data_IF_584749406673
#
_entry.id   IF_584749406673
#
_cell.length_a   1.000
_cell.length_b   1.000
_cell.length_c   1.000
_cell.angle_alpha   90.00
_cell.angle_beta   90.00
_cell.angle_gamma   90.00
#
_symmetry.space_group_name_H-M   'P 1'
#
loop_
_entity.id
_entity.type
_entity.pdbx_description
1 polymer ?
#
# COMPACT_ATOMS: atom_id res chain seq x y z
N UNK A 1 -6.68 -32.59 -53.82
CA UNK A 1 -6.38 -31.79 -52.56
C UNK A 1 -6.45 -32.29 -51.39
N UNK A 2 -6.14 -32.74 -50.69
CA UNK A 2 -6.58 -33.03 -49.37
C UNK A 2 -5.69 -32.34 -48.38
N UNK A 3 -6.23 -31.83 -47.40
CA UNK A 3 -5.34 -31.38 -46.57
C UNK A 3 -4.57 -32.39 -44.94
N UNK A 4 -3.25 -31.88 -45.32
CA UNK A 4 -2.61 -32.54 -44.34
C UNK A 4 -3.06 -32.19 -42.86
N UNK A 5 -4.15 -32.84 -42.19
CA UNK A 5 -3.74 -32.53 -40.83
C UNK A 5 -2.67 -32.91 -39.69
N UNK A 6 -2.85 -31.50 -39.71
CA UNK A 6 -0.93 -31.33 -38.83
C UNK A 6 -1.36 -31.86 -37.42
N UNK A 7 -1.77 -32.85 -37.02
CA UNK A 7 -1.79 -33.47 -35.48
C UNK A 7 -0.83 -33.06 -34.75
N UNK A 8 -0.58 -32.50 -33.63
CA UNK A 8 0.09 -31.88 -32.65
C UNK A 8 1.08 -33.00 -32.39
N UNK A 9 1.92 -32.85 -32.16
CA UNK A 9 3.54 -34.25 -31.47
C UNK A 9 2.61 -34.60 -29.62
N UNK A 10 2.24 -36.01 -30.04
CA UNK A 10 2.30 -36.67 -28.45
C UNK A 10 3.14 -36.34 -27.03
N UNK A 11 4.13 -35.87 -27.53
CA UNK A 11 5.43 -35.47 -26.61
C UNK A 11 4.67 -33.68 -25.97
N UNK A 12 4.22 -32.89 -27.01
CA UNK A 12 3.89 -31.49 -27.02
C UNK A 12 2.81 -31.56 -25.87
N UNK A 13 2.07 -32.61 -26.29
CA UNK A 13 0.70 -32.72 -25.41
C UNK A 13 0.73 -32.98 -24.46
N UNK A 14 1.90 -34.21 -23.91
CA UNK A 14 2.40 -34.30 -22.69
C UNK A 14 2.70 -33.18 -21.52
N UNK A 15 3.82 -32.86 -22.59
CA UNK A 15 4.87 -31.71 -22.00
C UNK A 15 3.73 -30.55 -21.10
N UNK A 16 2.45 -29.89 -22.56
CA UNK A 16 1.67 -29.04 -21.84
C UNK A 16 0.47 -29.50 -20.62
N UNK A 17 0.02 -30.93 -20.71
CA UNK A 17 -0.84 -30.96 -19.73
C UNK A 17 -0.44 -32.20 -19.10
N UNK A 18 0.77 -32.19 -18.95
CA UNK A 18 1.37 -33.42 -18.03
C UNK A 18 1.02 -35.13 -18.28
N UNK A 19 1.34 -36.00 -17.69
CA UNK A 19 1.17 -37.41 -17.83
C UNK A 19 -0.24 -37.93 -17.11
N UNK A 20 -0.81 -37.08 -16.66
CA UNK A 20 -2.39 -37.39 -16.15
C UNK A 20 -3.15 -36.20 -16.12
N UNK A 21 -3.90 -35.88 -17.04
CA UNK A 21 -4.47 -34.59 -17.37
C UNK A 21 -5.62 -34.44 -16.65
N UNK A 22 -6.48 -35.09 -15.93
CA UNK A 22 -7.45 -34.59 -14.54
C UNK A 22 -6.63 -34.30 -13.45
N UNK A 23 -5.77 -35.03 -12.90
CA UNK A 23 -4.87 -34.26 -11.92
C UNK A 23 -3.81 -33.09 -12.12
N UNK A 24 -3.44 -32.88 -13.54
CA UNK A 24 -3.24 -31.63 -14.03
C UNK A 24 -3.88 -30.74 -14.11
N UNK A 25 -5.36 -31.03 -14.44
CA UNK A 25 -6.85 -29.87 -14.37
C UNK A 25 -6.61 -29.31 -12.74
N UNK A 26 -6.84 -30.68 -11.92
CA UNK A 26 -7.39 -30.09 -10.85
C UNK A 26 -6.43 -29.48 -9.86
N UNK A 27 -4.92 -29.09 -10.40
CA UNK A 27 -4.30 -28.77 -9.99
C UNK A 27 -3.80 -27.19 -9.92
N UNK A 28 -4.16 -27.01 -11.70
CA UNK A 28 -4.47 -25.61 -12.89
C UNK A 28 -5.15 -25.01 -11.56
N UNK A 29 -7.06 -25.42 -11.68
CA UNK A 29 -8.27 -25.07 -11.22
C UNK A 29 -7.50 -24.51 -9.19
N UNK A 30 -6.90 -25.18 -8.52
CA UNK A 30 -6.95 -25.33 -7.41
C UNK A 30 -5.65 -24.26 -7.31
N UNK A 31 -4.82 -24.06 -7.85
CA UNK A 31 -3.89 -22.59 -8.08
C UNK A 31 -4.47 -21.63 -8.39
N UNK A 32 -5.24 -21.18 -9.51
CA UNK A 32 -6.07 -20.07 -9.57
C UNK A 32 -7.21 -19.60 -8.98
N UNK A 33 -7.70 -20.80 -8.28
CA UNK A 33 -8.61 -20.25 -7.33
C UNK A 33 -7.75 -19.93 -5.83
N UNK A 34 -6.71 -20.63 -4.99
CA UNK A 34 -6.03 -19.85 -4.42
C UNK A 34 -5.47 -18.67 -4.71
N UNK A 35 -4.83 -18.13 -6.12
CA UNK A 35 -4.74 -16.95 -6.71
C UNK A 35 -5.51 -15.77 -6.36
N UNK A 36 -6.64 -16.44 -6.77
CA UNK A 36 -8.31 -15.44 -7.03
C UNK A 36 -7.97 -15.06 -5.84
N UNK A 37 -8.25 -16.00 -4.23
CA UNK A 37 -8.65 -15.68 -2.84
C UNK A 37 -7.29 -14.60 -2.96
N UNK A 38 -6.28 -14.95 -2.93
CA UNK A 38 -4.97 -13.89 -2.05
C UNK A 38 -5.62 -12.88 -3.14
N UNK A 39 -5.72 -12.63 -4.53
CA UNK A 39 -5.67 -11.37 -5.06
C UNK A 39 -6.86 -9.97 -4.46
N UNK A 40 -7.94 -11.42 -4.47
CA UNK A 40 -9.11 -10.51 -4.21
C UNK A 40 -9.36 -10.11 -2.46
N UNK A 41 -8.79 -10.65 -1.51
CA UNK A 41 -9.08 -10.67 -0.53
C UNK A 41 -7.80 -10.12 0.41
N UNK A 42 -6.48 -10.60 0.44
CA UNK A 42 -5.40 -10.63 1.22
C UNK A 42 -4.39 -9.30 0.33
N UNK A 43 -3.74 -9.53 -0.85
CA UNK A 43 -2.93 -8.51 -1.45
C UNK A 43 -3.69 -8.01 -3.05
N UNK A 44 -3.63 -6.50 -2.54
CA UNK A 44 -4.02 -5.57 -3.59
C UNK A 44 -2.54 -5.11 -4.55
N UNK A 45 -2.68 -5.31 -5.53
CA UNK A 45 -1.51 -4.42 -6.47
C UNK A 45 -2.07 -2.96 -6.83
N UNK A 46 -1.01 -2.58 -6.47
CA UNK A 46 -0.99 -0.40 -6.65
C UNK A 46 0.05 -0.30 -7.48
N UNK A 47 -0.46 0.99 -8.56
CA UNK A 47 0.30 1.36 -9.28
C UNK A 47 0.64 2.90 -8.15
N UNK A 48 1.59 3.18 -7.91
CA UNK A 48 2.14 4.41 -7.33
C UNK A 48 1.86 5.33 -8.17
N UNK A 49 1.26 6.30 -8.08
CA UNK A 49 0.78 8.21 -8.90
C UNK A 49 1.01 9.08 -8.25
N UNK A 50 1.55 9.48 -8.60
CA UNK A 50 2.58 11.14 -7.72
C UNK A 50 3.53 11.25 -7.00
N UNK A 51 4.23 12.49 -6.98
CA UNK A 51 5.60 12.32 -5.45
C UNK A 51 5.43 12.56 -4.19
N UNK A 52 4.32 12.46 -3.63
CA UNK A 52 3.74 12.68 -2.42
C UNK A 52 4.39 11.59 -1.24
N UNK A 53 5.26 10.38 -1.76
CA UNK A 53 6.08 9.06 -0.99
C UNK A 53 7.64 9.41 -1.71
N UNK A 54 7.80 10.23 -2.44
CA UNK A 54 8.96 9.96 -2.79
C UNK A 54 10.23 10.66 -1.50
N UNK A 55 11.45 10.51 -2.00
CA UNK A 55 11.84 9.40 -2.16
C UNK A 55 11.69 7.63 -1.83
N UNK A 56 10.97 7.42 -0.96
CA UNK A 56 10.88 5.91 -0.39
C UNK A 56 9.93 5.61 -1.68
N UNK A 57 9.00 6.21 -2.20
CA UNK A 57 8.21 5.70 -3.35
C UNK A 57 8.55 6.15 -4.40
N UNK A 58 8.49 5.71 -5.19
CA UNK A 58 9.02 6.45 -7.15
C UNK A 58 7.96 6.55 -7.27
N UNK A 59 7.23 7.43 -8.38
CA UNK A 59 6.16 7.35 -9.25
C UNK A 59 6.25 6.23 -10.43
N UNK A 60 5.29 5.98 -11.01
CA UNK A 60 5.16 4.93 -11.82
C UNK A 60 5.37 3.12 -11.46
N UNK A 61 6.23 3.29 -9.96
CA UNK A 61 6.67 1.95 -9.26
C UNK A 61 5.20 1.28 -9.11
N UNK A 62 5.01 -0.24 -9.52
CA UNK A 62 3.94 -1.01 -8.80
C UNK A 62 4.49 -1.48 -7.46
N UNK A 63 3.76 -1.82 -6.28
CA UNK A 63 3.95 -2.02 -5.32
C UNK A 63 2.39 -3.11 -4.79
N UNK A 64 2.36 -3.78 -3.73
CA UNK A 64 1.37 -4.44 -3.13
C UNK A 64 1.08 -4.02 -1.60
N UNK A 65 -0.51 -3.48 -1.35
CA UNK A 65 -0.45 -3.65 0.23
C UNK A 65 -1.73 -4.85 0.38
N UNK A 66 -0.63 -5.06 1.31
CA UNK A 66 -1.68 -6.37 2.25
C UNK A 66 -2.89 -6.02 3.37
N UNK A 67 -3.81 -6.21 2.63
CA UNK A 67 -5.12 -6.18 3.82
C UNK A 67 -5.59 -6.71 4.65
N UNK A 68 -4.55 -7.68 5.36
CA UNK A 68 -4.65 -8.25 6.37
C UNK A 68 -3.56 -8.12 7.76
N UNK A 69 -3.07 -6.52 7.25
CA UNK A 69 -1.57 -6.71 8.16
C UNK A 69 -2.05 -6.31 9.29
N UNK A 70 -3.27 -5.54 9.62
CA UNK A 70 -4.13 -5.00 10.86
C UNK A 70 -4.92 -5.91 11.18
N UNK A 71 -5.49 -6.89 10.88
CA UNK A 71 -6.19 -7.81 11.43
C UNK A 71 -5.76 -8.44 12.84
N UNK A 72 -4.74 -8.56 13.41
CA UNK A 72 -4.02 -8.67 14.39
C UNK A 72 -3.22 -8.43 15.07
N UNK A 73 -3.01 -7.41 14.60
CA UNK A 73 -2.00 -5.97 14.89
C UNK A 73 -2.39 -4.86 14.49
N UNK A 74 -2.26 -4.12 15.41
CA UNK A 74 -2.23 -2.71 15.17
C UNK A 74 -1.61 -2.05 14.50
N UNK A 75 -2.16 -0.76 13.95
CA UNK A 75 -1.12 0.29 13.02
C UNK A 75 -0.11 0.49 13.86
N UNK A 76 1.50 0.76 13.39
CA UNK A 76 2.09 1.55 14.14
C UNK A 76 3.01 2.61 13.66
N UNK A 77 3.82 3.86 13.94
CA UNK A 77 4.06 4.71 13.57
C UNK A 77 4.94 4.71 12.77
N UNK A 78 5.23 4.91 11.78
CA UNK A 78 6.62 4.69 10.69
C UNK A 78 6.02 3.63 9.89
N UNK A 79 4.72 2.93 9.84
CA UNK A 79 3.93 2.00 8.63
C UNK A 79 3.66 2.95 7.45
N UNK A 80 3.97 2.76 6.37
CA UNK A 80 3.36 2.74 5.19
C UNK A 80 1.96 2.13 4.77
N UNK A 81 1.18 2.89 4.71
CA UNK A 81 -0.23 2.31 4.81
C UNK A 81 -1.33 3.15 3.19
N UNK A 82 -2.22 2.46 2.53
CA UNK A 82 -2.73 2.66 1.79
C UNK A 82 -3.89 3.35 2.73
N UNK A 83 -4.64 4.56 1.99
CA UNK A 83 -5.99 5.43 2.79
C UNK A 83 -6.71 5.52 1.45
N UNK A 84 -8.06 5.06 2.08
CA UNK A 84 -9.47 4.87 0.76
C UNK A 84 -9.91 6.39 0.95
N UNK A 85 -9.81 7.34 0.35
CA UNK A 85 -10.51 8.48 0.06
C UNK A 85 -11.98 8.23 -1.03
N UNK A 86 -13.23 9.54 -0.91
CA UNK A 86 -14.07 9.06 -1.99
C UNK A 86 -13.11 10.31 -3.58
N UNK A 87 -11.73 10.97 -3.23
CA UNK A 87 -11.44 11.58 -3.98
C UNK A 87 -11.56 11.21 -5.73
N UNK A 88 -10.41 11.61 -6.21
CA UNK A 88 -10.32 10.95 -8.24
C UNK A 88 -9.29 9.86 -7.59
N UNK A 89 -8.60 9.62 -6.94
CA UNK A 89 -7.94 8.44 -6.75
C UNK A 89 -8.54 7.84 -5.58
N UNK A 90 -8.80 6.53 -5.67
CA UNK A 90 -9.66 5.65 -4.68
C UNK A 90 -8.74 5.59 -3.22
N UNK A 91 -7.48 5.59 -3.42
CA UNK A 91 -6.45 5.41 -2.66
C UNK A 91 -4.82 6.38 -2.75
N UNK A 92 -4.68 6.63 -1.59
CA UNK A 92 -3.42 7.46 -1.28
C UNK A 92 -2.28 6.55 -0.61
N UNK A 93 -1.36 6.91 -0.90
CA UNK A 93 0.09 6.41 0.16
C UNK A 93 0.07 7.57 1.47
N UNK A 94 0.33 7.37 1.91
CA UNK A 94 0.93 7.87 3.05
C UNK A 94 1.56 7.02 4.57
N UNK A 95 2.77 7.49 5.12
CA UNK A 95 3.10 7.20 6.17
C UNK A 95 2.53 7.72 7.59
N UNK A 96 2.17 6.46 8.84
CA UNK A 96 1.61 6.80 9.96
C UNK A 96 2.77 7.51 10.57
N UNK A 97 2.27 8.94 10.85
CA UNK A 97 2.93 9.60 11.95
C UNK A 97 2.71 10.13 13.27
N UNK A 98 1.37 10.18 13.43
CA UNK A 98 0.90 10.47 14.95
C UNK A 98 -0.26 9.02 15.09
N UNK A 99 -0.07 8.87 16.15
CA UNK A 99 -1.12 7.57 16.89
C UNK A 99 -2.05 8.17 17.63
N UNK A 100 -3.20 7.32 18.10
CA UNK A 100 -4.39 7.67 18.58
C UNK A 100 -3.76 8.25 19.88
N UNK A 101 -4.56 9.10 20.31
CA UNK A 101 -3.87 10.15 22.10
C UNK A 101 -2.80 10.90 21.57
N UNK A 102 -1.84 10.48 20.75
CA UNK A 102 -0.56 11.73 20.54
C UNK A 102 -1.11 12.75 20.12
N UNK A 103 -0.41 13.72 21.23
CA UNK A 103 -0.18 14.99 20.93
C UNK A 103 0.70 15.51 19.81
N UNK A 104 0.11 15.77 18.22
CA UNK A 104 1.09 15.99 17.37
C UNK A 104 1.34 17.57 16.90
N UNK A 105 2.30 17.94 16.30
CA UNK A 105 2.80 18.89 16.15
C UNK A 105 3.74 19.30 14.49
N UNK A 106 3.45 20.54 14.20
CA UNK A 106 4.20 20.72 13.12
C UNK A 106 4.94 22.05 13.25
N UNK A 107 6.11 22.33 13.57
CA UNK A 107 7.02 23.32 13.49
C UNK A 107 7.81 23.65 12.84
N UNK A 108 7.60 24.70 11.46
CA UNK A 108 9.12 24.94 10.48
C UNK A 108 9.52 23.28 9.97
N UNK A 109 8.25 22.43 9.58
CA UNK A 109 8.80 21.49 8.85
C UNK A 109 9.16 19.95 9.82
N UNK A 110 9.23 20.20 10.78
CA UNK A 110 9.58 19.61 12.07
C UNK A 110 8.44 18.78 12.80
N UNK A 111 8.28 17.65 13.00
CA UNK A 111 7.30 17.07 13.57
C UNK A 111 7.98 17.07 15.11
N UNK A 112 6.93 17.00 15.88
CA UNK A 112 6.79 16.65 16.96
C UNK A 112 5.08 15.99 17.48
N UNK A 113 5.85 14.55 18.39
CA UNK A 113 5.02 14.14 18.86
C UNK A 113 5.17 14.24 20.68
N UNK A 114 4.33 14.54 21.41
CA UNK A 114 4.25 14.42 22.94
C UNK A 114 5.33 15.58 23.43
N UNK A 115 5.37 16.23 22.61
CA UNK A 115 6.42 17.54 22.93
C UNK A 115 7.82 17.35 22.29
N UNK A 116 7.97 15.95 21.80
CA UNK A 116 9.17 15.39 21.25
C UNK A 116 9.56 15.25 19.57
N UNK A 117 10.67 15.91 19.08
CA UNK A 117 11.49 15.98 17.74
C UNK A 117 10.99 14.87 17.25
N UNK A 118 10.56 14.36 16.28
CA UNK A 118 10.67 12.67 16.04
C UNK A 118 11.43 12.83 14.96
N UNK A 119 12.76 11.73 15.19
CA UNK A 119 13.42 11.31 14.04
C UNK A 119 12.74 10.62 12.63
N UNK A 120 12.85 11.19 11.88
CA UNK A 120 12.53 11.13 10.48
C UNK A 120 12.85 11.05 9.12
N UNK A 121 14.47 9.99 9.29
CA UNK A 121 15.52 9.60 8.42
C UNK A 121 14.95 9.37 6.83
N UNK A 122 13.64 9.44 7.04
CA UNK A 122 13.11 9.12 5.70
C UNK A 122 12.90 10.08 4.74
N UNK A 123 13.27 11.45 5.71
CA UNK A 123 12.48 12.90 4.79
C UNK A 123 14.44 13.42 4.50
N UNK A 124 14.17 13.81 3.17
CA UNK A 124 15.02 14.42 2.60
C UNK A 124 14.92 15.87 2.75
N UNK A 125 13.50 16.62 1.87
CA UNK A 125 13.52 18.14 2.23
C UNK A 125 12.26 17.99 2.79
N UNK A 126 12.22 19.73 3.86
CA UNK A 126 11.44 19.62 4.51
C UNK A 126 11.05 22.01 3.99
N UNK A 127 9.79 21.62 3.89
CA UNK A 127 9.00 23.33 3.49
C UNK A 127 8.66 23.04 4.69
N UNK A 128 8.44 24.89 5.61
CA UNK A 128 8.14 25.18 6.70
C UNK A 128 6.68 24.98 6.80
N UNK A 129 6.44 24.18 6.95
CA UNK A 129 5.03 23.35 7.42
C UNK A 129 4.83 23.86 8.85
N UNK A 130 3.70 24.63 9.38
CA UNK A 130 2.94 24.70 10.67
C UNK A 130 1.99 23.93 10.88
N UNK A 131 1.88 23.19 11.94
CA UNK A 131 0.62 22.60 12.43
C UNK A 131 0.53 23.00 13.76
N UNK A 132 -0.49 23.77 14.57
CA UNK A 132 -0.84 23.74 15.78
C UNK A 132 -0.82 22.56 16.71
N UNK A 133 -0.38 22.10 18.04
CA UNK A 133 -0.33 21.35 18.88
C UNK A 133 -1.93 20.69 18.70
N UNK A 134 -2.17 19.39 18.46
CA UNK A 134 -3.42 18.76 18.78
C UNK A 134 -3.12 17.06 19.18
N UNK A 135 -4.20 17.32 20.09
CA UNK A 135 -4.28 15.79 21.00
C UNK A 135 -5.12 14.83 19.83
N UNK A 136 -5.03 14.02 19.22
CA UNK A 136 -5.40 12.72 18.45
C UNK A 136 -6.48 12.01 18.99
N UNK A 137 -7.58 11.80 18.59
CA UNK A 137 -8.66 11.40 19.33
C UNK A 137 -8.00 9.49 19.14
N UNK A 138 -9.55 8.58 20.28
CA UNK A 138 -9.00 7.53 20.63
C UNK A 138 -8.73 6.63 18.70
N UNK A 139 -9.75 6.60 18.01
CA UNK A 139 -9.67 6.17 16.42
C UNK A 139 -8.82 6.99 15.33
N UNK A 140 -7.76 8.30 15.96
CA UNK A 140 -6.95 8.92 15.04
C UNK A 140 -6.00 8.78 14.94
N UNK A 141 -5.34 9.07 13.04
CA UNK A 141 -4.38 8.92 12.97
C UNK A 141 -3.63 10.20 12.27
N UNK A 142 -2.54 10.59 12.64
CA UNK A 142 -2.17 11.57 11.36
C UNK A 142 -1.14 11.00 10.52
N UNK A 143 -1.49 11.14 8.69
CA UNK A 143 -0.68 10.09 7.99
C UNK A 143 -0.22 11.80 7.09
N UNK A 144 0.99 11.41 7.27
CA UNK A 144 1.87 12.22 6.08
C UNK A 144 2.58 11.61 4.67
N UNK A 145 2.62 11.95 3.77
CA UNK A 145 3.78 11.59 3.08
C UNK A 145 5.07 11.31 3.35
N UNK A 146 6.26 10.62 2.36
CA UNK A 146 7.59 10.87 3.11
C UNK A 146 8.21 12.43 2.20
N UNK A 147 7.91 12.47 0.91
CA UNK A 147 8.15 14.21 0.14
C UNK A 147 7.68 15.18 0.86
N UNK A 148 8.56 15.36 1.87
CA UNK A 148 8.26 17.14 2.70
C UNK A 148 8.67 18.38 2.38
N UNK A 149 9.39 18.03 1.20
CA UNK A 149 9.81 19.37 0.37
C UNK A 149 8.74 19.81 -0.68
N UNK A 150 7.17 19.17 -0.84
CA UNK A 150 6.24 19.95 -1.65
C UNK A 150 5.10 20.31 -0.58
N UNK A 151 4.52 21.52 -1.04
CA UNK A 151 3.57 22.13 -1.01
C UNK A 151 2.48 21.01 -0.08
N UNK A 152 1.86 21.62 1.69
CA UNK A 152 1.51 20.87 2.69
C UNK A 152 0.15 20.53 1.59
N UNK A 153 -0.73 21.38 0.79
CA UNK A 153 -1.46 21.17 0.17
C UNK A 153 -2.03 19.84 -1.07
N UNK A 154 -0.58 19.59 -1.44
CA UNK A 154 -0.14 18.35 -1.64
C UNK A 154 -0.46 17.13 -1.26
N UNK A 155 -0.44 17.23 0.35
CA UNK A 155 -0.37 15.98 1.53
C UNK A 155 -2.26 15.97 1.92
N UNK A 156 -2.61 15.13 1.24
CA UNK A 156 -4.09 14.78 1.23
C UNK A 156 -4.39 14.17 2.80
N UNK A 157 -5.13 14.12 3.60
CA UNK A 157 -5.92 13.54 4.24
C UNK A 157 -5.53 13.95 5.79
N UNK A 158 -3.95 14.53 6.05
CA UNK A 158 -3.74 14.94 7.35
C UNK A 158 -4.18 13.96 8.65
N UNK A 159 -4.84 14.32 9.14
CA UNK A 159 -5.83 13.40 10.42
C UNK A 159 -6.70 13.12 10.14
N UNK A 160 -7.12 11.41 10.05
CA UNK A 160 -8.40 10.69 9.76
C UNK A 160 -8.55 9.50 10.46
N UNK A 161 -9.43 8.75 10.47
CA UNK A 161 -9.77 7.43 11.32
C UNK A 161 -8.97 6.54 10.64
N UNK A 162 -8.91 5.38 11.53
CA UNK A 162 -8.26 4.09 11.73
C UNK A 162 -8.96 3.38 10.04
N UNK A 163 -10.47 3.39 9.72
CA UNK A 163 -11.39 3.10 8.88
C UNK A 163 -11.39 3.04 7.46
N UNK A 164 -10.55 4.19 7.66
CA UNK A 164 -9.37 4.16 6.52
C UNK A 164 -8.79 3.82 5.50
N UNK A 165 -7.82 2.87 6.57
CA UNK A 165 -6.65 2.47 6.67
C UNK A 165 -6.80 1.08 5.33
N UNK A 166 -6.55 0.87 4.39
CA UNK A 166 -7.15 -0.21 3.40
C UNK A 166 -5.87 -1.14 3.52
N UNK A 167 -4.68 -1.32 4.50
CA UNK A 167 -3.26 -2.05 4.59
C UNK A 167 -2.35 -1.54 4.47
N UNK A 168 -1.61 -1.70 4.76
CA UNK A 168 0.13 -1.90 4.83
C UNK A 168 0.83 -2.26 3.40
N UNK A 169 1.00 -1.31 2.95
CA UNK A 169 2.13 -1.32 1.86
C UNK A 169 3.21 -2.36 2.09
N UNK A 170 3.43 -3.64 1.25
CA UNK A 170 4.86 -4.09 1.20
C UNK A 170 5.72 -3.34 0.61
N UNK A 171 7.37 -3.51 1.61
CA UNK A 171 8.36 -2.96 0.75
C UNK A 171 8.47 -1.55 0.58
#
# INVERSE_FOLDING_TARGET
MTAAETSVPPWLKRLAVGRHPRRTLARAAALALAAWVVFKFVLLPVRISGGSMAPTYRDGRVNFINRLAYRWRAPRRGDVVGIMTTGPHNLYLKRIIGLPGDTVAIRAGVVWINGRALDEPYVVEREPWQMEARQLGPDEFLFIGDNRGMAKEFHLFGVAKADKIAGKVLW
#
